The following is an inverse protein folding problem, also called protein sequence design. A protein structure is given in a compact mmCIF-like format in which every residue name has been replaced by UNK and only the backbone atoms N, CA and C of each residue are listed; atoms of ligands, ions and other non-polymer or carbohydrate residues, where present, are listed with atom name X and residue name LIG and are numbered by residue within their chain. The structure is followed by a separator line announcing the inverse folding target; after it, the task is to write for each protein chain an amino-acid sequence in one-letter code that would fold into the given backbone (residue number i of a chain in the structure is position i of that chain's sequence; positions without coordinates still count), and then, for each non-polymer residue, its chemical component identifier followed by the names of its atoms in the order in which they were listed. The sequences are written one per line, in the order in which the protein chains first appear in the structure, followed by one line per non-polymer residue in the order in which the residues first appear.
data_IF_605282674443
#
_entry.id   IF_605282674443
#
_cell.length_a   1.000
_cell.length_b   1.000
_cell.length_c   1.000
_cell.angle_alpha   90.00
_cell.angle_beta   90.00
_cell.angle_gamma   90.00
#
_symmetry.space_group_name_H-M   'P 1'
#
loop_
_entity.id
_entity.type
_entity.pdbx_description
1 polymer ?
#
# COMPACT_ATOMS: atom_id res chain seq x y z
N UNK A 1 -20.91 54.23 -28.55
CA UNK A 1 -20.83 52.60 -27.89
C UNK A 1 -19.62 51.86 -28.31
N UNK A 2 -18.93 51.46 -29.37
CA UNK A 2 -17.85 50.91 -29.47
C UNK A 2 -16.41 51.10 -28.04
N UNK A 3 -16.59 52.56 -27.60
CA UNK A 3 -15.62 53.33 -26.55
C UNK A 3 -16.26 52.59 -25.01
N UNK A 4 -16.90 52.42 -25.12
CA UNK A 4 -17.77 52.02 -23.74
C UNK A 4 -17.70 51.02 -23.12
N UNK A 5 -17.49 49.84 -24.12
CA UNK A 5 -17.17 47.96 -24.05
C UNK A 5 -16.33 47.90 -23.75
N UNK A 6 -15.31 48.84 -24.70
CA UNK A 6 -13.68 48.41 -24.34
C UNK A 6 -13.02 48.62 -23.08
N UNK A 7 -13.75 49.94 -22.31
CA UNK A 7 -13.50 50.35 -20.87
C UNK A 7 -14.25 49.49 -19.91
N UNK A 8 -15.42 48.75 -20.48
CA UNK A 8 -15.99 47.65 -19.23
C UNK A 8 -15.33 46.56 -19.37
N UNK A 9 -14.62 46.19 -20.53
CA UNK A 9 -13.86 45.00 -20.58
C UNK A 9 -12.20 44.86 -20.12
N UNK A 10 -11.61 46.52 -20.38
CA UNK A 10 -10.64 46.60 -19.69
C UNK A 10 -10.76 46.76 -18.09
N UNK A 11 -11.95 47.35 -17.22
CA UNK A 11 -12.08 47.21 -15.97
C UNK A 11 -12.90 45.79 -15.60
N UNK A 12 -13.35 44.76 -16.30
CA UNK A 12 -13.77 43.46 -15.68
C UNK A 12 -11.99 42.48 -16.01
N UNK A 13 -11.05 43.26 -16.87
CA UNK A 13 -9.60 42.46 -16.33
C UNK A 13 -8.89 42.86 -15.53
N UNK A 14 -9.22 44.23 -15.25
CA UNK A 14 -8.47 44.76 -14.22
C UNK A 14 -8.76 44.24 -12.65
N UNK A 15 -9.96 44.23 -12.51
CA UNK A 15 -11.02 43.36 -11.23
C UNK A 15 -10.47 41.59 -11.28
N UNK A 16 -9.77 40.81 -11.79
CA UNK A 16 -9.91 39.33 -12.49
C UNK A 16 -8.70 39.84 -11.89
N UNK A 17 -7.62 40.60 -12.29
CA UNK A 17 -6.22 40.43 -11.73
C UNK A 17 -6.61 40.68 -10.43
N UNK A 18 -7.09 41.69 -10.16
CA UNK A 18 -7.12 42.26 -8.23
C UNK A 18 -7.55 41.33 -7.58
N UNK A 19 -8.67 40.53 -8.01
CA UNK A 19 -9.61 38.92 -7.05
C UNK A 19 -8.26 38.29 -7.05
N UNK A 20 -7.47 37.83 -7.97
CA UNK A 20 -6.22 36.56 -8.00
C UNK A 20 -5.36 37.28 -6.82
N UNK A 21 -5.33 38.49 -6.64
CA UNK A 21 -3.79 38.96 -5.40
C UNK A 21 -4.75 38.70 -3.42
N UNK A 22 -5.68 38.39 -3.99
CA UNK A 22 -6.11 37.63 -2.40
C UNK A 22 -5.12 37.32 -1.75
N UNK A 23 -4.71 37.82 -0.87
CA UNK A 23 -3.84 37.25 0.05
C UNK A 23 -3.75 36.25 0.59
N UNK A 24 -4.03 35.22 0.14
CA UNK A 24 -3.09 34.13 1.36
C UNK A 24 -2.04 34.65 1.77
N UNK A 25 -1.87 34.72 3.30
CA UNK A 25 -0.47 34.82 3.87
C UNK A 25 0.30 33.69 3.14
N UNK A 26 1.51 33.88 2.40
CA UNK A 26 1.99 32.58 2.10
C UNK A 26 2.86 32.83 3.50
N UNK A 27 2.82 31.93 4.35
CA UNK A 27 3.29 31.38 5.54
C UNK A 27 4.63 30.60 5.59
N UNK A 28 5.11 30.72 4.07
CA UNK A 28 6.51 29.84 3.55
C UNK A 28 7.58 30.71 2.87
N UNK A 29 7.57 31.73 3.59
CA UNK A 29 8.64 32.74 3.86
C UNK A 29 9.55 32.97 4.85
N UNK A 30 9.51 32.23 5.46
CA UNK A 30 10.20 32.17 6.86
C UNK A 30 11.10 31.55 6.25
N UNK A 31 12.45 32.04 6.45
CA UNK A 31 13.85 31.56 6.89
C UNK A 31 14.17 30.90 7.60
N UNK A 32 13.24 29.55 7.36
CA UNK A 32 13.18 28.11 8.58
C UNK A 32 14.31 27.75 7.81
N UNK A 33 15.53 27.28 8.81
CA UNK A 33 16.35 26.57 8.76
C UNK A 33 15.50 25.13 8.84
N UNK A 34 15.12 24.53 8.93
CA UNK A 34 14.49 23.23 8.97
C UNK A 34 13.93 22.94 8.04
N UNK A 35 13.98 21.84 7.80
CA UNK A 35 13.55 20.47 6.36
C UNK A 35 12.03 20.60 6.87
N UNK A 36 11.33 20.21 5.98
CA UNK A 36 9.87 20.27 5.80
C UNK A 36 9.09 18.85 5.50
N UNK A 37 8.00 18.53 6.07
CA UNK A 37 7.34 17.40 5.34
C UNK A 37 5.90 17.84 5.37
N UNK A 38 5.00 17.70 4.77
CA UNK A 38 3.55 17.91 3.97
C UNK A 38 2.83 16.42 4.63
N UNK A 39 1.89 16.97 5.87
CA UNK A 39 0.53 15.91 6.26
C UNK A 39 -0.48 16.33 5.81
N UNK A 40 -1.28 15.27 5.82
CA UNK A 40 -2.91 14.88 5.97
C UNK A 40 -3.01 14.01 6.60
N UNK A 41 -3.75 13.94 7.92
CA UNK A 41 -3.60 13.31 9.10
C UNK A 41 -2.30 12.91 9.67
N UNK A 42 -2.56 12.32 10.67
CA UNK A 42 -1.63 11.70 11.37
C UNK A 42 -0.71 10.06 10.91
N UNK A 43 0.28 9.95 9.98
CA UNK A 43 0.79 8.89 9.76
C UNK A 43 2.11 8.60 10.29
N UNK A 44 2.65 7.29 9.77
CA UNK A 44 3.75 6.33 10.36
C UNK A 44 4.80 7.29 10.49
N UNK A 45 5.35 8.11 9.44
CA UNK A 45 5.89 9.41 9.30
C UNK A 45 6.21 10.50 10.02
N UNK A 46 4.58 10.83 10.56
CA UNK A 46 4.81 11.37 11.32
C UNK A 46 5.41 11.54 12.42
N UNK A 47 4.76 10.47 13.09
CA UNK A 47 5.90 9.96 14.07
C UNK A 47 6.26 9.56 14.02
N UNK A 48 7.59 9.07 13.39
CA UNK A 48 8.81 8.68 13.57
C UNK A 48 9.45 10.43 13.44
N UNK A 49 8.99 11.42 12.46
CA UNK A 49 9.57 12.48 12.34
C UNK A 49 9.75 13.26 13.98
N UNK A 50 8.34 13.02 14.57
CA UNK A 50 8.25 13.51 16.22
C UNK A 50 9.38 13.23 17.14
N UNK A 51 9.56 11.51 16.79
CA UNK A 51 10.44 10.75 17.50
C UNK A 51 12.01 11.49 17.33
N UNK A 52 12.02 11.75 15.65
CA UNK A 52 13.47 12.34 15.43
C UNK A 52 14.18 13.63 15.96
N UNK A 53 12.94 14.46 15.83
CA UNK A 53 12.98 15.61 16.29
C UNK A 53 13.46 15.67 17.80
N UNK A 54 12.79 14.68 18.87
CA UNK A 54 13.10 14.68 20.05
C UNK A 54 14.94 14.15 20.10
N UNK A 55 15.27 13.45 19.48
CA UNK A 55 16.60 12.63 19.13
C UNK A 55 17.62 14.20 18.77
N UNK A 56 17.09 14.96 17.31
CA UNK A 56 18.20 15.93 17.15
C UNK A 56 18.19 16.76 18.36
N UNK A 57 17.28 17.01 19.24
CA UNK A 57 17.71 17.92 20.61
C UNK A 57 19.10 17.81 21.17
N UNK A 58 19.37 16.59 21.28
CA UNK A 58 20.53 16.00 21.51
C UNK A 58 21.78 16.10 21.47
N UNK A 59 21.62 15.31 19.60
CA UNK A 59 22.68 14.81 19.02
C UNK A 59 22.99 15.82 17.62
N UNK A 60 21.97 16.79 16.99
CA UNK A 60 22.15 17.91 16.03
C UNK A 60 21.95 19.51 16.97
N UNK A 61 22.13 20.34 15.92
CA UNK A 61 21.16 21.33 15.86
C UNK A 61 19.65 21.31 15.58
N UNK A 62 18.87 23.02 15.47
CA UNK A 62 17.78 22.71 15.35
C UNK A 62 17.11 22.70 13.61
N UNK A 63 18.62 23.09 13.01
CA UNK A 63 18.49 22.83 11.64
C UNK A 63 17.95 21.27 10.78
N UNK A 64 18.76 20.49 11.24
CA UNK A 64 18.61 19.14 11.74
C UNK A 64 16.78 18.81 11.77
N UNK A 65 15.84 19.47 12.48
CA UNK A 65 14.54 19.03 13.01
C UNK A 65 13.67 19.53 11.32
N UNK A 66 12.77 18.18 11.29
CA UNK A 66 11.36 18.18 10.28
C UNK A 66 10.54 19.11 10.95
N UNK A 67 9.77 20.52 10.21
CA UNK A 67 8.56 20.86 10.55
C UNK A 67 7.64 19.90 9.42
N UNK A 68 6.26 19.83 10.52
CA UNK A 68 5.25 19.19 9.82
C UNK A 68 4.21 19.97 9.32
N UNK A 69 4.13 20.03 8.22
CA UNK A 69 2.67 20.78 7.85
C UNK A 69 1.28 20.58 7.31
N UNK A 70 0.78 20.57 8.11
CA UNK A 70 -0.29 19.76 8.41
C UNK A 70 -1.32 20.27 7.41
N UNK A 71 -2.95 19.93 7.13
CA UNK A 71 -3.71 20.08 5.66
C UNK A 71 -4.98 19.20 6.38
N UNK A 72 -6.02 20.57 6.00
CA UNK A 72 -7.20 19.51 6.52
C UNK A 72 -8.01 18.64 5.64
N UNK A 73 -7.38 18.27 4.33
CA UNK A 73 -7.74 17.48 3.03
C UNK A 73 -6.16 17.10 2.30
N UNK A 74 -6.37 15.66 2.05
CA UNK A 74 -5.91 15.40 0.82
C UNK A 74 -5.69 15.90 -0.23
N UNK A 75 -6.85 16.58 -0.74
CA UNK A 75 -7.41 16.79 -2.29
C UNK A 75 -6.57 18.42 -1.61
N UNK A 76 -6.38 19.12 -0.79
CA UNK A 76 -5.64 20.58 -0.28
C UNK A 76 -4.03 19.89 -0.28
N UNK A 77 -3.83 19.19 0.33
CA UNK A 77 -2.37 18.75 0.06
C UNK A 77 -1.65 18.53 -0.83
N UNK A 78 -1.86 17.70 -1.57
CA UNK A 78 -2.08 17.34 -2.80
C UNK A 78 -1.99 18.54 -4.41
N UNK A 79 -2.78 19.29 -3.97
CA UNK A 79 -3.10 20.75 -4.66
C UNK A 79 -1.95 21.59 -4.61
N UNK A 80 -1.66 21.65 -3.75
CA UNK A 80 -0.79 22.74 -3.09
C UNK A 80 0.73 22.11 -3.28
N UNK A 81 1.26 20.86 -2.86
CA UNK A 81 2.55 20.47 -3.18
C UNK A 81 2.71 19.84 -4.21
N UNK A 82 1.70 19.72 -5.56
CA UNK A 82 1.62 19.52 -6.77
C UNK A 82 1.91 20.96 -7.39
N UNK A 83 1.60 22.19 -6.99
CA UNK A 83 1.58 23.65 -7.18
C UNK A 83 3.16 24.20 -6.84
N UNK A 84 3.65 23.38 -5.76
CA UNK A 84 4.91 24.03 -5.13
C UNK A 84 5.89 23.57 -6.03
N UNK A 85 6.02 21.97 -6.24
CA UNK A 85 7.04 21.12 -6.72
C UNK A 85 6.79 21.50 -8.39
N UNK A 86 5.81 21.95 -8.93
CA UNK A 86 5.99 22.56 -10.58
C UNK A 86 6.77 23.80 -10.59
N UNK A 87 6.73 24.56 -9.13
CA UNK A 87 7.76 25.85 -9.56
C UNK A 87 8.67 25.65 -8.43
N UNK A 88 9.04 24.50 -8.71
CA UNK A 88 10.63 23.80 -7.92
C UNK A 88 11.25 23.77 -6.36
N UNK A 89 9.82 23.83 -5.80
CA UNK A 89 9.72 24.05 -4.30
C UNK A 89 9.38 23.02 -3.92
N UNK A 90 8.84 23.04 -2.77
CA UNK A 90 7.59 22.29 -1.86
C UNK A 90 8.68 21.19 -0.89
N UNK A 91 7.96 20.65 -0.04
CA UNK A 91 8.38 19.85 0.97
C UNK A 91 9.93 19.05 0.69
N UNK A 92 10.62 19.15 2.08
CA UNK A 92 12.04 18.32 1.27
C UNK A 92 12.10 17.03 1.67
N UNK A 93 11.10 16.29 2.22
CA UNK A 93 10.44 14.73 2.16
C UNK A 93 9.11 14.85 1.38
N UNK A 94 9.56 13.51 0.59
CA UNK A 94 8.07 13.08 0.21
C UNK A 94 7.85 11.61 0.75
N UNK A 95 6.53 11.10 1.58
CA UNK A 95 5.98 9.83 1.75
C UNK A 95 5.28 9.00 0.20
N UNK A 96 5.66 7.48 0.64
CA UNK A 96 4.63 7.26 -0.20
C UNK A 96 3.16 6.74 -0.04
N UNK A 97 3.23 7.36 0.73
CA UNK A 97 1.32 7.67 1.58
C UNK A 97 0.37 8.49 1.33
N UNK A 98 1.68 9.59 0.46
CA UNK A 98 0.43 11.12 0.09
C UNK A 98 0.51 10.80 -1.24
N UNK A 99 0.30 9.95 -1.89
CA UNK A 99 -0.48 8.92 -2.99
C UNK A 99 0.12 10.39 -4.11
N UNK A 100 1.17 11.14 -4.55
CA UNK A 100 1.61 11.73 -5.25
C UNK A 100 1.89 10.88 -6.49
N UNK A 101 1.36 11.84 -7.86
CA UNK A 101 2.09 11.18 -8.89
C UNK A 101 3.50 10.52 -9.03
N UNK A 102 3.79 9.54 -8.40
CA UNK A 102 5.65 9.40 -8.04
C UNK A 102 6.20 9.19 -9.36
N UNK A 103 5.52 8.26 -10.14
CA UNK A 103 6.05 7.86 -12.02
C UNK A 103 6.23 9.57 -12.61
N UNK A 104 5.21 10.53 -12.58
CA UNK A 104 5.90 12.06 -13.26
C UNK A 104 6.95 12.09 -12.27
N UNK A 105 6.93 12.39 -11.09
CA UNK A 105 8.09 12.96 -10.40
C UNK A 105 9.49 12.98 -10.30
N UNK A 106 9.43 11.25 -10.85
CA UNK A 106 10.99 10.39 -10.94
C UNK A 106 11.20 11.44 -12.65
N UNK A 107 10.24 10.92 -13.52
CA UNK A 107 10.40 11.31 -14.55
C UNK A 107 11.19 12.77 -15.17
N UNK A 108 10.42 13.53 -14.31
CA UNK A 108 10.87 15.09 -14.17
C UNK A 108 12.03 15.39 -13.90
N UNK A 109 12.76 14.77 -12.29
CA UNK A 109 13.72 14.36 -12.29
C UNK A 109 13.47 15.36 -10.78
N UNK A 110 12.65 15.36 -10.01
CA UNK A 110 12.02 16.10 -9.12
C UNK A 110 12.36 14.99 -7.38
N UNK A 111 12.48 14.08 -7.67
CA UNK A 111 13.05 13.02 -6.36
C UNK A 111 14.38 13.23 -6.91
N UNK A 112 15.31 13.42 -5.93
CA UNK A 112 16.70 13.22 -5.75
C UNK A 112 17.00 11.42 -5.67
N UNK A 113 17.93 11.06 -6.80
CA UNK A 113 18.69 9.59 -6.36
C UNK A 113 19.86 9.69 -4.93
N UNK A 114 18.82 8.80 -4.26
CA UNK A 114 19.60 8.54 -2.30
C UNK A 114 21.13 8.38 -2.97
N UNK A 115 21.57 7.21 -3.80
CA UNK A 115 22.34 6.93 -3.90
C UNK A 115 23.61 7.87 -4.22
N UNK A 116 23.55 8.64 -5.29
CA UNK A 116 23.90 9.64 -5.37
C UNK A 116 24.08 10.46 -4.14
N UNK A 117 23.64 10.98 -3.39
CA UNK A 117 23.45 11.87 -2.07
C UNK A 117 24.16 10.38 -1.06
N UNK A 118 23.96 9.78 -0.84
CA UNK A 118 24.97 8.75 0.18
C UNK A 118 26.42 9.16 -0.40
N UNK A 119 26.82 8.69 -1.69
CA UNK A 119 28.12 9.26 -2.40
C UNK A 119 28.57 10.71 -2.12
N UNK A 120 28.07 11.25 -2.47
CA UNK A 120 28.30 12.68 -2.76
C UNK A 120 28.60 13.55 -1.62
N UNK A 121 28.01 12.89 -0.08
CA UNK A 121 28.28 13.44 0.83
C UNK A 121 28.71 12.33 1.72
N UNK A 122 29.48 11.26 1.30
CA UNK A 122 29.86 10.06 1.52
C UNK A 122 29.50 9.69 3.27
N UNK A 123 28.04 9.56 3.36
CA UNK A 123 27.14 9.50 4.78
C UNK A 123 26.84 7.91 4.66
N UNK A 124 26.99 7.11 5.28
CA UNK A 124 26.65 5.78 5.57
C UNK A 124 25.22 5.84 6.38
N UNK A 125 24.22 5.83 5.74
CA UNK A 125 22.63 5.93 6.23
C UNK A 125 21.88 4.64 6.67
N UNK A 126 23.17 3.30 6.86
CA UNK A 126 22.87 1.89 7.32
C UNK A 126 22.12 0.46 6.39
N UNK A 127 21.95 1.22 5.53
CA UNK A 127 21.15 0.12 4.20
C UNK A 127 21.73 -1.44 4.16
N UNK A 128 23.19 -1.13 4.27
CA UNK A 128 23.11 -2.75 4.09
C UNK A 128 22.97 -3.58 5.46
N UNK A 129 22.32 -3.11 6.45
CA UNK A 129 21.82 -3.74 7.28
C UNK A 129 20.20 -3.86 7.08
N UNK A 130 19.77 -3.88 6.02
CA UNK A 130 18.12 -3.89 5.47
C UNK A 130 18.44 -4.64 4.14
N UNK A 131 16.97 -5.37 4.44
CA UNK A 131 16.75 -6.62 3.61
C UNK A 131 16.47 -5.81 1.85
N UNK A 132 17.84 -6.69 1.29
CA UNK A 132 17.99 -5.89 0.11
C UNK A 132 17.10 -6.08 -0.99
N UNK A 133 16.29 -7.06 -0.78
CA UNK A 133 15.13 -7.65 -1.95
C UNK A 133 14.00 -6.61 -1.32
N UNK A 134 13.55 -6.15 -0.46
CA UNK A 134 12.80 -5.00 0.10
C UNK A 134 13.57 -3.78 -0.28
N UNK A 135 14.36 -3.14 -0.19
CA UNK A 135 15.35 -2.09 -0.03
C UNK A 135 15.31 -2.15 -1.66
N UNK A 136 15.28 -3.02 -2.80
CA UNK A 136 15.62 -2.82 -4.22
C UNK A 136 13.98 -2.23 -4.95
N UNK A 137 12.52 -2.54 -3.97
CA UNK A 137 11.58 -1.73 -4.14
C UNK A 137 12.05 -0.29 -4.96
N UNK A 138 12.63 0.46 -3.65
CA UNK A 138 12.92 1.66 -3.90
C UNK A 138 13.80 2.04 -5.02
N UNK A 139 14.39 1.42 -5.99
CA UNK A 139 15.02 1.33 -7.16
C UNK A 139 14.51 1.19 -8.59
N UNK A 140 14.65 2.53 -9.03
CA UNK A 140 14.04 2.42 -10.71
C UNK A 140 15.15 2.94 -11.51
N UNK A 141 15.09 2.12 -13.06
CA UNK A 141 16.11 2.67 -13.69
C UNK A 141 17.47 2.50 -13.27
N UNK A 142 17.42 2.30 -12.02
CA UNK A 142 18.86 1.67 -11.57
C UNK A 142 19.51 2.99 -10.50
N UNK A 143 18.67 3.88 -10.16
CA UNK A 143 18.19 4.65 -9.30
C UNK A 143 17.88 4.67 -8.10
N UNK A 144 17.74 4.77 -6.99
CA UNK A 144 17.22 4.67 -5.37
C UNK A 144 16.44 5.76 -5.38
N UNK A 145 15.21 6.18 -5.65
CA UNK A 145 14.70 6.75 -5.53
C UNK A 145 13.56 7.21 -4.18
N UNK A 146 13.30 5.95 -3.90
CA UNK A 146 13.02 5.96 -2.53
C UNK A 146 13.36 4.92 -1.43
N UNK A 147 13.38 5.18 -0.07
CA UNK A 147 13.15 4.30 0.63
C UNK A 147 12.52 3.44 1.68
N UNK A 148 12.51 2.24 1.06
CA UNK A 148 10.83 2.02 2.22
C UNK A 148 11.66 1.77 3.69
N UNK A 149 10.62 2.12 4.51
CA UNK A 149 10.90 2.01 5.92
C UNK A 149 10.20 0.47 6.75
N UNK A 150 8.93 0.13 6.37
CA UNK A 150 8.44 -1.00 6.26
C UNK A 150 7.68 -1.68 5.38
N UNK A 151 7.48 -2.59 5.43
CA UNK A 151 6.73 -3.29 4.36
C UNK A 151 5.79 -4.82 4.95
N UNK A 152 4.69 -4.92 3.96
CA UNK A 152 3.52 -6.21 4.71
C UNK A 152 3.99 -7.60 3.19
N UNK A 153 4.34 -8.57 3.81
CA UNK A 153 4.39 -10.22 2.65
C UNK A 153 2.24 -9.63 2.06
N UNK A 154 2.24 -9.98 0.67
CA UNK A 154 1.41 -10.51 -0.03
C UNK A 154 0.59 -11.83 0.34
N UNK A 155 -0.14 -12.08 1.76
CA UNK A 155 -0.36 -13.35 1.56
C UNK A 155 -1.74 -13.37 1.88
N UNK A 156 -2.25 -14.60 2.27
CA UNK A 156 -3.56 -15.23 2.96
C UNK A 156 -3.80 -16.15 3.81
N UNK A 157 -4.36 -16.06 4.93
CA UNK A 157 -4.51 -17.30 5.33
C UNK A 157 -5.85 -17.60 5.46
N UNK A 158 -5.83 -19.19 5.30
CA UNK A 158 -7.10 -20.07 5.29
C UNK A 158 -6.53 -21.50 6.20
N UNK A 159 -7.61 -22.32 6.23
CA UNK A 159 -7.55 -23.80 7.18
C UNK A 159 -6.78 -24.89 6.06
N UNK A 160 -6.32 -25.75 5.97
CA UNK A 160 -6.36 -26.93 5.82
C UNK A 160 -7.61 -27.78 5.39
N UNK A 161 -8.41 -27.89 6.06
CA UNK A 161 -10.30 -28.20 6.24
C UNK A 161 -10.55 -27.35 5.03
N UNK A 162 -10.37 -25.69 4.94
CA UNK A 162 -11.18 -25.17 4.14
C UNK A 162 -10.36 -25.55 2.68
N UNK A 163 -9.08 -25.68 2.32
CA UNK A 163 -8.37 -26.55 1.38
C UNK A 163 -8.92 -27.69 0.89
N UNK A 164 -8.94 -28.75 2.02
CA UNK A 164 -9.50 -30.17 1.39
C UNK A 164 -11.19 -29.91 1.06
N UNK A 165 -12.08 -28.89 1.77
CA UNK A 165 -13.55 -29.13 1.34
C UNK A 165 -13.50 -28.30 -0.25
N UNK A 166 -12.51 -27.75 -0.67
CA UNK A 166 -13.13 -27.20 -2.20
C UNK A 166 -11.62 -27.84 -3.21
N UNK A 167 -11.09 -28.40 -2.47
CA UNK A 167 -9.95 -29.30 -3.52
C UNK A 167 -8.71 -28.66 -3.56
N UNK A 168 -8.61 -27.72 -2.89
CA UNK A 168 -7.07 -26.63 -2.95
C UNK A 168 -6.07 -26.97 -2.55
N UNK A 169 -4.53 -26.96 -3.11
CA UNK A 169 -3.34 -26.72 -2.44
C UNK A 169 -3.07 -25.37 -2.02
N UNK A 170 -2.20 -24.94 -1.02
CA UNK A 170 -1.83 -23.93 -0.83
C UNK A 170 -0.86 -23.11 -2.10
N UNK A 171 -0.51 -23.94 -2.98
CA UNK A 171 0.15 -23.52 -4.02
C UNK A 171 -0.96 -23.29 -4.99
N UNK A 172 -2.15 -23.43 -5.05
CA UNK A 172 -2.82 -23.30 -6.19
C UNK A 172 -4.26 -22.05 -6.08
N UNK A 173 -3.66 -20.87 -5.95
CA UNK A 173 -4.60 -20.19 -5.71
C UNK A 173 -4.20 -18.61 -6.40
N UNK A 174 -3.52 -18.94 -7.67
CA UNK A 174 -3.88 -17.79 -9.29
C UNK A 174 -5.38 -17.64 -9.44
N UNK A 175 -5.48 -16.54 -10.20
CA UNK A 175 -6.85 -16.06 -10.29
C UNK A 175 -7.79 -17.34 -11.73
N UNK A 176 -6.69 -18.28 -12.05
CA UNK A 176 -7.02 -19.55 -13.12
C UNK A 176 -6.88 -20.82 -12.07
N UNK A 177 -6.44 -21.28 -11.25
CA UNK A 177 -6.53 -22.19 -10.17
C UNK A 177 -7.80 -22.00 -9.73
N UNK A 178 -8.05 -20.66 -8.72
CA UNK A 178 -9.42 -20.47 -7.97
C UNK A 178 -10.29 -20.88 -9.12
N UNK A 179 -10.23 -19.82 -10.41
CA UNK A 179 -11.67 -20.21 -11.09
C UNK A 179 -11.62 -21.79 -11.42
N UNK A 180 -10.91 -22.34 -11.92
CA UNK A 180 -11.01 -23.78 -12.32
C UNK A 180 -11.64 -25.07 -11.13
N UNK A 181 -11.08 -24.63 -10.10
CA UNK A 181 -11.38 -25.30 -8.96
C UNK A 181 -12.61 -25.28 -8.41
N UNK A 182 -13.33 -23.55 -8.22
CA UNK A 182 -14.47 -23.25 -7.52
C UNK A 182 -15.47 -23.61 -8.18
N UNK A 183 -15.24 -22.97 -9.97
CA UNK A 183 -16.41 -22.55 -10.49
C UNK A 183 -17.45 -24.76 -10.96
N UNK A 184 -16.19 -25.63 -10.42
CA UNK A 184 -16.87 -26.45 -10.64
C UNK A 184 -17.11 -27.32 -9.25
N UNK A 185 -17.45 -26.53 -8.06
CA UNK A 185 -17.66 -26.82 -6.91
C UNK A 185 -19.19 -25.67 -6.98
N UNK A 186 -20.60 -26.68 -6.33
CA UNK A 186 -21.26 -26.49 -6.59
C UNK A 186 -21.74 -25.81 -4.90
N UNK A 187 -20.54 -25.83 -4.28
CA UNK A 187 -21.17 -25.86 -3.01
C UNK A 187 -21.37 -23.88 -2.77
N UNK A 188 -21.73 -22.98 -2.07
CA UNK A 188 -21.91 -21.56 -1.72
C UNK A 188 -20.19 -21.49 -0.85
N UNK A 189 -19.94 -20.27 -1.55
CA UNK A 189 -18.55 -19.98 -0.69
C UNK A 189 -18.81 -18.35 -1.16
N UNK A 190 -17.53 -17.70 -0.16
CA UNK A 190 -17.25 -16.47 -0.64
C UNK A 190 -15.83 -16.98 -0.15
N UNK A 191 -14.97 -15.98 -1.01
CA UNK A 191 -13.81 -15.98 -1.25
C UNK A 191 -13.11 -15.45 0.23
N UNK A 192 -13.82 -13.83 0.63
CA UNK A 192 -12.78 -13.10 1.25
C UNK A 192 -14.05 -12.61 2.64
N UNK A 193 -15.19 -13.27 2.68
CA UNK A 193 -16.25 -12.87 3.37
C UNK A 193 -16.46 -10.94 3.48
N UNK A 194 -15.98 -10.72 2.42
CA UNK A 194 -16.78 -9.00 2.12
C UNK A 194 -16.68 -8.46 0.70
N UNK A 195 -17.57 -7.79 0.60
CA UNK A 195 -17.97 -7.67 -1.02
C UNK A 195 -16.78 -6.49 -1.43
N UNK A 196 -16.31 -5.57 -0.23
CA UNK A 196 -15.03 -4.63 -0.88
C UNK A 196 -13.88 -5.17 -1.30
N UNK A 197 -13.03 -6.40 -0.42
CA UNK A 197 -12.53 -7.63 -1.41
C UNK A 197 -12.69 -8.20 -2.41
N UNK A 198 -13.75 -8.75 -2.60
CA UNK A 198 -14.09 -9.27 -3.75
C UNK A 198 -14.04 -7.73 -5.32
N UNK A 199 -14.15 -6.51 -4.79
CA UNK A 199 -13.62 -5.66 -5.89
C UNK A 199 -12.84 -5.48 -6.29
N UNK A 200 -11.75 -5.25 -5.00
CA UNK A 200 -10.37 -5.19 -4.67
C UNK A 200 -9.89 -6.45 -5.82
N UNK A 201 -10.34 -7.81 -5.29
CA UNK A 201 -10.05 -8.76 -6.17
C UNK A 201 -9.92 -8.64 -7.49
N UNK A 202 -11.23 -7.90 -8.34
CA UNK A 202 -11.58 -8.17 -9.91
C UNK A 202 -10.98 -6.80 -10.40
N UNK A 203 -10.28 -5.68 -9.42
CA UNK A 203 -9.58 -4.64 -10.04
C UNK A 203 -7.99 -5.20 -10.13
N UNK A 204 -7.66 -5.49 -9.31
CA UNK A 204 -6.80 -6.44 -9.09
C UNK A 204 -6.30 -7.60 -10.82
N UNK A 205 -7.36 -8.15 -11.14
CA UNK A 205 -7.51 -8.71 -12.30
C UNK A 205 -7.78 -8.07 -13.81
N UNK A 206 -8.20 -6.91 -13.54
CA UNK A 206 -7.78 -5.86 -14.94
C UNK A 206 -6.99 -5.17 -14.68
N UNK A 207 -6.01 -4.95 -13.93
CA UNK A 207 -4.77 -4.08 -13.25
C UNK A 207 -4.17 -5.31 -14.56
N UNK A 208 -4.20 -6.17 -14.40
CA UNK A 208 -2.87 -7.05 -15.51
C UNK A 208 -2.89 -7.07 -16.88
N UNK A 209 -4.38 -6.30 -17.12
CA UNK A 209 -4.53 -6.08 -18.78
C UNK A 209 -4.31 -4.27 -19.40
N UNK A 210 -3.75 -4.11 -18.15
CA UNK A 210 -3.73 -2.70 -18.64
C UNK A 210 -1.76 -2.37 -18.05
N UNK A 211 -1.75 -2.15 -19.81
CA UNK A 211 -0.42 -1.17 -19.79
C UNK A 211 -0.17 0.71 -19.50
N UNK A 212 -0.27 0.94 -18.06
CA UNK A 212 -0.50 2.22 -17.68
C UNK A 212 0.77 3.03 -18.30
N UNK A 213 2.17 2.64 -18.03
CA UNK A 213 2.96 3.35 -18.90
C UNK A 213 3.04 3.45 -20.16
N UNK A 214 2.99 2.57 -20.95
CA UNK A 214 2.55 2.58 -22.85
C UNK A 214 1.29 3.23 -23.40
N UNK A 215 0.23 3.56 -22.62
CA UNK A 215 -1.45 3.10 -22.71
C UNK A 215 -1.99 2.51 -23.24
N UNK A 216 -1.56 0.96 -23.12
CA UNK A 216 -2.11 -0.40 -24.14
C UNK A 216 -2.90 -0.57 -23.31
N UNK A 217 -3.56 -1.18 -23.77
CA UNK A 217 -4.66 -2.60 -23.23
C UNK A 217 -4.83 -3.65 -23.75
N UNK A 218 -5.39 -4.86 -23.35
CA UNK A 218 -5.30 -6.30 -24.06
C UNK A 218 -6.89 -6.48 -23.95
N UNK A 219 -7.66 -5.55 -23.43
CA UNK A 219 -9.10 -6.35 -23.57
C UNK A 219 -9.93 -6.35 -24.36
N UNK A 220 -9.52 -6.11 -25.90
CA UNK A 220 -9.37 -6.72 -27.09
C UNK A 220 -9.39 -8.28 -26.98
N UNK A 221 -8.16 -8.69 -26.20
CA UNK A 221 -7.76 -10.55 -26.81
C UNK A 221 -8.74 -11.30 -26.24
N UNK A 222 -8.55 -12.40 -26.91
CA UNK A 222 -9.09 -14.04 -26.76
C UNK A 222 -9.05 -14.35 -24.73
N UNK A 223 -7.46 -13.94 -24.76
CA UNK A 223 -7.29 -14.65 -23.40
C UNK A 223 -7.99 -13.48 -22.22
N UNK A 224 -8.21 -12.58 -22.93
CA UNK A 224 -8.60 -11.61 -21.84
C UNK A 224 -10.20 -11.64 -21.58
N UNK A 225 -11.06 -11.98 -22.86
CA UNK A 225 -12.42 -12.50 -22.69
C UNK A 225 -12.72 -14.34 -22.10
N UNK A 226 -11.53 -14.82 -22.08
CA UNK A 226 -11.97 -16.18 -21.38
C UNK A 226 -11.49 -16.15 -19.82
N UNK A 227 -10.74 -15.70 -19.70
CA UNK A 227 -10.07 -14.71 -18.07
C UNK A 227 -11.06 -14.51 -17.74
N UNK A 228 -12.17 -13.04 -18.11
CA UNK A 228 -13.24 -12.67 -17.38
C UNK A 228 -14.64 -13.28 -17.48
N UNK A 229 -14.78 -14.17 -17.96
CA UNK A 229 -15.87 -15.45 -18.05
C UNK A 229 -15.37 -16.00 -16.51
N UNK A 230 -14.29 -16.53 -16.62
CA UNK A 230 -13.85 -17.25 -15.83
C UNK A 230 -13.97 -16.47 -14.02
N UNK A 231 -13.24 -15.42 -14.27
CA UNK A 231 -13.40 -14.47 -13.23
C UNK A 231 -14.81 -14.06 -12.23
N UNK A 232 -15.38 -13.51 -13.28
CA UNK A 232 -17.26 -13.30 -13.70
C UNK A 232 -17.38 -14.33 -12.54
N UNK A 233 -17.63 -15.82 -13.40
CA UNK A 233 -18.25 -16.85 -12.82
C UNK A 233 -17.98 -17.16 -11.35
N UNK A 234 -16.73 -17.04 -10.80
CA UNK A 234 -16.23 -16.91 -9.90
C UNK A 234 -16.56 -15.82 -8.65
N UNK A 235 -17.00 -14.48 -8.87
CA UNK A 235 -17.00 -13.61 -8.55
C UNK A 235 -19.48 -13.82 -8.02
N UNK A 236 -19.42 -14.05 -9.27
CA UNK A 236 -20.91 -14.09 -9.06
C UNK A 236 -21.42 -15.35 -7.94
N UNK A 237 -20.52 -16.54 -8.10
CA UNK A 237 -20.92 -17.60 -7.50
C UNK A 237 -20.64 -17.04 -5.59
N UNK A 238 -20.04 -16.06 -5.80
CA UNK A 238 -19.55 -15.77 -4.18
C UNK A 238 -21.10 -15.43 -3.57
N UNK A 239 -21.35 -16.15 -1.98
CA UNK A 239 -22.48 -16.01 -1.30
C UNK A 239 -22.25 -14.84 -0.44
N UNK A 240 -21.26 -14.22 -0.81
CA UNK A 240 -20.90 -12.75 0.71
C UNK A 240 -22.16 -12.07 0.83
N UNK A 241 -23.01 -12.32 1.83
CA UNK A 241 -23.84 -11.54 2.32
C UNK A 241 -23.11 -10.77 3.06
N UNK A 242 -24.14 -9.09 2.59
CA UNK A 242 -23.48 -7.96 3.07
C UNK A 242 -23.50 -7.65 4.73
N UNK A 243 -24.32 -8.77 5.22
CA UNK A 243 -24.79 -8.91 6.92
C UNK A 243 -23.87 -10.17 7.45
N UNK A 244 -22.94 -10.43 6.75
CA UNK A 244 -22.28 -11.34 7.49
C UNK A 244 -21.26 -11.24 8.72
N UNK A 245 -21.60 -11.29 9.89
CA UNK A 245 -20.87 -11.01 10.87
C UNK A 245 -20.05 -10.73 10.46
N UNK A 246 -19.14 -9.53 11.57
CA UNK A 246 -17.69 -9.21 11.47
C UNK A 246 -16.71 -10.39 12.56
N UNK A 247 -16.80 -11.44 12.93
CA UNK A 247 -16.13 -12.89 13.21
C UNK A 247 -15.49 -13.41 12.25
N UNK A 248 -14.54 -12.65 11.24
CA UNK A 248 -13.59 -13.43 10.30
C UNK A 248 -13.13 -14.75 10.63
N UNK A 249 -12.67 -15.20 11.70
CA UNK A 249 -12.13 -16.38 12.01
C UNK A 249 -13.13 -17.14 12.22
N UNK A 250 -14.48 -16.81 12.53
CA UNK A 250 -15.45 -18.13 12.53
C UNK A 250 -16.32 -18.58 10.92
N UNK A 251 -15.58 -17.00 10.26
CA UNK A 251 -16.13 -17.89 8.87
C UNK A 251 -15.20 -19.03 7.91
N UNK A 252 -14.18 -18.12 8.34
CA UNK A 252 -12.44 -19.37 7.74
C UNK A 252 -12.78 -20.15 8.53
N UNK A 253 -13.09 -20.80 9.55
CA UNK A 253 -13.07 -21.69 10.45
C UNK A 253 -13.99 -22.95 9.99
N UNK A 254 -15.50 -22.11 9.81
CA UNK A 254 -16.30 -23.34 8.69
C UNK A 254 -16.82 -23.21 7.52
N UNK A 255 -15.63 -22.39 6.81
CA UNK A 255 -15.07 -22.21 5.38
C UNK A 255 -16.14 -21.75 4.73
N UNK A 256 -16.97 -20.79 5.06
CA UNK A 256 -17.94 -19.81 4.77
C UNK A 256 -16.94 -18.71 4.13
N UNK A 257 -15.80 -18.55 4.44
CA UNK A 257 -14.91 -17.72 3.76
C UNK A 257 -13.53 -18.97 3.53
N UNK A 258 -13.16 -18.61 2.24
CA UNK A 258 -11.65 -19.13 1.73
C UNK A 258 -10.97 -18.41 1.79
N UNK A 259 -10.33 -17.08 2.04
CA UNK A 259 -9.31 -16.32 2.30
C UNK A 259 -9.71 -15.07 3.11
N UNK A 260 -8.77 -14.91 3.95
CA UNK A 260 -8.56 -14.09 4.79
C UNK A 260 -7.22 -13.14 5.01
N UNK A 261 -7.84 -11.77 4.53
CA UNK A 261 -6.16 -11.29 4.57
C UNK A 261 -5.97 -10.42 5.27
N UNK A 262 -4.64 -10.95 6.30
CA UNK A 262 -4.60 -10.71 7.68
C UNK A 262 -3.91 -8.77 7.63
N UNK A 263 -3.80 -8.79 8.97
CA UNK A 263 -2.75 -7.30 8.72
C UNK A 263 -1.19 -8.14 9.30
N UNK A 264 -0.73 -7.62 8.66
CA UNK A 264 0.75 -8.05 8.00
C UNK A 264 1.61 -8.37 9.51
N UNK A 265 1.06 -7.14 10.35
CA UNK A 265 2.41 -7.31 11.65
C UNK A 265 1.96 -8.67 12.33
N UNK A 266 3.05 -8.94 12.77
CA UNK A 266 3.52 -10.36 13.57
C UNK A 266 2.62 -10.72 14.41
N UNK A 267 2.09 -9.95 15.18
CA UNK A 267 1.17 -10.57 16.28
C UNK A 267 -0.21 -10.49 15.63
N UNK A 268 -0.92 -9.97 14.50
CA UNK A 268 -2.29 -10.43 14.02
C UNK A 268 -1.70 -11.64 13.86
N UNK A 269 -0.77 -12.28 12.90
CA UNK A 269 -0.62 -13.54 12.22
C UNK A 269 -0.41 -14.50 13.35
N UNK A 270 0.02 -14.38 14.84
CA UNK A 270 -0.02 -15.14 15.63
C UNK A 270 -1.82 -15.22 16.25
N UNK A 271 -2.24 -14.12 16.66
CA UNK A 271 -3.61 -13.89 17.07
C UNK A 271 -4.56 -14.50 16.11
N UNK A 272 -4.47 -14.56 14.65
CA UNK A 272 -5.12 -15.51 13.65
C UNK A 272 -5.09 -16.98 13.85
N UNK A 273 -4.07 -17.39 14.02
CA UNK A 273 -3.41 -18.89 13.92
C UNK A 273 -4.36 -19.01 15.43
N UNK A 274 -3.84 -18.83 16.57
CA UNK A 274 -4.35 -18.75 18.06
C UNK A 274 -5.94 -18.75 18.31
N UNK A 275 -7.14 -17.75 17.37
CA UNK A 275 -8.32 -18.08 17.14
C UNK A 275 -8.59 -19.29 16.33
N UNK A 276 -7.98 -19.29 15.13
CA UNK A 276 -7.97 -20.77 14.66
C UNK A 276 -7.59 -22.42 15.01
N UNK A 277 -6.79 -22.18 15.48
CA UNK A 277 -6.56 -23.37 16.26
C UNK A 277 -7.53 -23.59 17.30
N UNK A 278 -8.00 -22.75 18.13
CA UNK A 278 -8.63 -22.67 19.53
C UNK A 278 -10.28 -22.90 18.80
N UNK A 279 -11.25 -22.60 17.66
CA UNK A 279 -11.89 -22.91 17.08
C UNK A 279 -12.10 -24.35 16.01
N UNK A 280 -10.73 -25.08 16.58
CA UNK A 280 -10.28 -26.39 15.95
C UNK A 280 -9.82 -26.62 14.82
N UNK A 281 -9.58 -25.41 13.96
CA UNK A 281 -8.71 -25.94 12.56
C UNK A 281 -7.06 -25.22 13.07
N UNK A 282 -6.73 -25.53 11.35
CA UNK A 282 -5.48 -26.05 11.37
C UNK A 282 -5.10 -24.83 9.87
N UNK A 283 -4.39 -23.40 10.80
CA UNK A 283 -4.37 -22.18 9.60
C UNK A 283 -3.00 -22.70 8.96
N UNK A 284 -3.00 -22.11 8.06
CA UNK A 284 -1.89 -22.46 6.67
C UNK A 284 -2.59 -20.67 5.73
N UNK A 285 -1.32 -20.31 5.69
CA UNK A 285 -0.94 -19.23 4.58
C UNK A 285 -0.98 -19.98 2.96
N UNK A 286 -1.45 -19.11 2.01
CA UNK A 286 -1.41 -18.72 0.81
C UNK A 286 -0.86 -17.56 0.05
N UNK A 287 -0.27 -18.16 -1.09
CA UNK A 287 0.20 -17.07 -2.11
C UNK A 287 -1.09 -16.22 -2.30
N UNK A 288 -0.57 -14.89 -2.94
CA UNK A 288 -1.45 -13.82 -3.38
C UNK A 288 -1.62 -14.67 -4.61
N UNK A 289 -3.34 -13.89 -4.95
CA UNK A 289 -3.56 -14.61 -6.48
C UNK A 289 -3.17 -14.08 -7.85
N UNK A 290 -2.20 -12.85 -7.36
CA UNK A 290 -1.34 -12.28 -8.52
C UNK A 290 -0.34 -13.32 -8.95
N UNK A 291 0.28 -13.94 -8.09
CA UNK A 291 1.39 -15.21 -8.18
C UNK A 291 1.42 -16.09 -8.98
N UNK A 292 1.69 -16.43 -10.44
CA UNK A 292 1.44 -17.95 -11.10
C UNK A 292 2.66 -18.96 -10.38
N UNK A 293 3.69 -18.65 -9.77
CA UNK A 293 4.43 -19.22 -9.07
C UNK A 293 4.74 -19.47 -7.53
N UNK A 294 5.09 -20.42 -7.00
CA UNK A 294 5.14 -20.35 -5.41
C UNK A 294 6.12 -19.49 -5.11
N UNK A 295 6.31 -17.98 -5.62
CA UNK A 295 6.87 -17.11 -5.12
C UNK A 295 5.98 -15.95 -4.02
N UNK A 296 6.63 -15.32 -3.14
CA UNK A 296 5.57 -14.70 -2.22
C UNK A 296 6.27 -13.06 -2.51
N UNK A 297 5.24 -12.13 -3.05
CA UNK A 297 5.67 -10.62 -3.34
C UNK A 297 4.93 -10.14 -1.38
N UNK A 298 5.90 -9.08 -1.44
CA UNK A 298 5.72 -8.08 -0.46
C UNK A 298 5.15 -6.69 -1.45
N UNK A 299 4.41 -5.85 -0.57
CA UNK A 299 4.22 -4.50 -0.69
C UNK A 299 4.59 -3.45 0.66
N UNK A 300 4.94 -2.06 0.25
CA UNK A 300 5.34 -1.04 1.03
C UNK A 300 4.86 -0.04 0.84
N UNK A 301 3.95 0.68 1.69
CA UNK A 301 3.40 2.20 1.26
C UNK A 301 4.17 3.02 2.47
N UNK A 302 5.11 2.54 3.08
CA UNK A 302 5.76 3.11 4.20
C UNK A 302 6.88 3.28 3.61
N UNK A 303 7.53 4.79 2.89
CA UNK A 303 8.82 4.83 2.85
C UNK A 303 8.37 6.45 2.00
N UNK A 304 9.97 6.83 2.26
CA UNK A 304 10.52 8.01 2.10
C UNK A 304 11.30 8.38 0.87
N UNK A 305 11.19 9.51 0.26
CA UNK A 305 11.53 10.15 -0.88
C UNK A 305 12.11 11.66 -0.73
N UNK A 306 13.65 12.09 -1.50
CA UNK A 306 13.99 13.52 -1.06
C UNK A 306 13.62 13.76 -2.08
N UNK A 307 13.28 15.35 -1.77
CA UNK A 307 13.25 16.44 -2.65
C UNK A 307 14.25 17.30 -3.70
N UNK A 308 14.44 16.61 -5.17
CA UNK A 308 15.78 16.78 -5.46
C UNK A 308 16.31 18.73 -5.40
N UNK A 309 14.98 19.45 -5.23
CA UNK A 309 14.84 20.75 -5.17
C UNK A 309 15.33 20.92 -3.51
N UNK A 310 15.54 20.30 -2.60
CA UNK A 310 15.62 20.48 -1.36
C UNK A 310 17.25 21.10 -1.26
N UNK A 311 17.06 22.29 -0.65
CA UNK A 311 18.83 22.91 -0.47
C UNK A 311 19.81 22.42 0.43
N UNK A 312 19.12 21.70 1.65
CA UNK A 312 19.73 21.30 2.44
C UNK A 312 19.79 19.52 2.31
N UNK A 313 19.75 18.77 1.45
CA UNK A 313 19.77 17.41 1.31
C UNK A 313 20.71 16.37 2.43
N UNK A 314 21.98 17.42 2.62
CA UNK A 314 22.69 16.46 3.26
C UNK A 314 22.49 16.03 4.85
N UNK A 315 20.85 17.10 5.12
CA UNK A 315 20.57 17.17 6.67
C UNK A 315 19.60 15.93 6.40
N UNK A 316 19.00 15.86 5.60
CA UNK A 316 18.13 14.65 5.61
C UNK A 316 18.93 13.21 5.28
N UNK A 317 20.17 12.99 5.42
CA UNK A 317 20.72 11.55 5.65
C UNK A 317 20.91 11.16 7.06
N UNK A 318 20.65 12.04 7.97
CA UNK A 318 20.79 11.61 9.84
C UNK A 318 19.38 10.97 9.95
N UNK A 319 18.37 11.62 9.23
CA UNK A 319 16.87 11.38 9.50
C UNK A 319 17.02 9.91 8.54
N UNK A 320 17.45 9.73 7.41
CA UNK A 320 17.13 8.34 7.06
C UNK A 320 17.92 7.31 7.88
N UNK A 321 19.38 7.56 8.03
CA UNK A 321 19.68 6.48 9.09
C UNK A 321 19.11 6.54 10.59
N UNK A 322 18.68 7.34 10.86
CA UNK A 322 17.53 7.50 11.80
C UNK A 322 16.49 6.30 11.71
N UNK A 323 15.58 6.67 10.83
CA UNK A 323 14.84 5.98 10.22
C UNK A 323 14.61 4.06 10.22
N UNK A 324 15.79 3.89 9.46
CA UNK A 324 16.64 2.72 9.28
C UNK A 324 16.91 1.88 10.64
N UNK A 325 17.66 2.56 11.48
CA UNK A 325 18.12 1.93 13.12
C UNK A 325 17.25 1.19 13.48
N UNK A 326 17.83 0.19 13.87
CA UNK A 326 17.18 -1.03 14.23
C UNK A 326 16.03 -0.65 15.74
N UNK A 327 16.38 0.41 16.42
CA UNK A 327 16.01 0.69 17.62
C UNK A 327 14.61 1.38 16.87
N UNK A 328 15.00 2.13 16.25
CA UNK A 328 13.25 2.96 15.61
C UNK A 328 12.59 2.39 14.82
N UNK A 329 12.85 1.42 14.22
CA UNK A 329 12.45 0.04 13.13
C UNK A 329 11.57 -0.82 13.92
N UNK A 330 12.03 -1.34 14.93
CA UNK A 330 11.40 -2.26 16.45
C UNK A 330 10.46 -1.46 16.09
N UNK A 331 10.49 -0.82 17.23
CA UNK A 331 9.53 -0.07 18.20
C UNK A 331 7.96 1.08 16.96
N UNK A 332 8.55 0.78 15.93
CA UNK A 332 7.67 1.29 14.91
C UNK A 332 7.12 0.26 14.55
N UNK A 333 7.23 -0.61 14.04
CA UNK A 333 7.39 -2.26 13.64
C UNK A 333 5.88 -2.66 14.51
N UNK A 334 5.90 -2.52 15.98
CA UNK A 334 4.78 -2.85 16.77
C UNK A 334 3.78 -1.84 16.79
N UNK A 335 4.19 -0.81 16.72
CA UNK A 335 2.89 0.32 16.92
C UNK A 335 2.10 0.51 15.13
N UNK A 336 2.90 0.10 14.34
CA UNK A 336 2.26 0.43 13.07
C UNK A 336 1.73 -0.70 12.15
N UNK A 337 2.08 -2.02 13.27
CA UNK A 337 1.88 -3.24 12.76
C UNK A 337 2.31 -3.72 11.09
N UNK A 338 2.98 -3.32 11.07
CA UNK A 338 4.30 -3.60 9.66
C UNK A 338 5.43 -4.30 10.03
N UNK A 339 5.99 -4.88 8.90
CA UNK A 339 7.63 -5.35 9.04
C UNK A 339 8.44 -4.59 8.82
N UNK A 340 9.29 -4.67 10.02
CA UNK A 340 10.78 -3.92 9.72
C UNK A 340 11.61 -3.82 8.61
N UNK A 341 12.13 -3.31 7.64
CA UNK A 341 13.37 -3.41 6.91
C UNK A 341 14.70 -3.78 7.76
N UNK A 342 14.80 -3.59 8.49
CA UNK A 342 16.01 -3.44 9.09
C UNK A 342 16.13 -5.23 9.58
N UNK A 343 17.14 -5.88 9.35
CA UNK A 343 17.04 -7.11 9.71
C UNK A 343 17.34 -7.83 11.04
N UNK A 344 18.10 -6.90 11.95
CA UNK A 344 18.17 -6.93 13.25
C UNK A 344 17.06 -6.53 14.26
N UNK A 345 16.17 -5.62 13.43
CA UNK A 345 15.09 -5.18 14.12
C UNK A 345 14.03 -6.55 14.03
N UNK A 346 13.90 -6.96 12.81
CA UNK A 346 13.10 -8.00 12.41
C UNK A 346 13.30 -9.21 12.99
N UNK A 347 14.62 -9.30 13.47
CA UNK A 347 15.01 -10.83 14.68
C UNK A 347 14.84 -10.49 15.86
N UNK A 348 14.77 -9.26 16.49
CA UNK A 348 14.33 -8.90 17.44
C UNK A 348 12.74 -8.97 17.94
N UNK A 349 12.15 -8.40 16.73
CA UNK A 349 10.53 -8.45 16.63
C UNK A 349 10.24 -9.95 16.91
N UNK A 350 10.33 -10.82 15.94
CA UNK A 350 10.48 -12.23 16.54
C UNK A 350 10.84 -13.38 17.55
N UNK A 351 12.19 -12.49 17.69
CA UNK A 351 12.40 -13.07 19.31
C UNK A 351 11.09 -12.19 20.95
N UNK A 352 10.85 -11.20 20.60
CA UNK A 352 10.02 -10.69 21.38
C UNK A 352 8.47 -11.25 21.67
N UNK A 353 8.43 -11.97 20.34
CA UNK A 353 6.72 -11.96 20.16
C UNK A 353 5.86 -12.46 21.59
N UNK A 354 6.35 -13.66 22.53
CA UNK A 354 6.22 -13.78 23.80
C UNK A 354 6.02 -12.60 24.28
N UNK A 355 6.52 -11.55 24.30
CA UNK A 355 5.88 -10.07 25.36
C UNK A 355 4.47 -9.35 24.45
N UNK A 356 4.40 -9.96 23.32
CA UNK A 356 3.87 -8.84 22.42
C UNK A 356 2.16 -8.97 22.72
N UNK A 357 2.02 -10.31 23.11
CA UNK A 357 0.81 -11.27 22.88
C UNK A 357 0.55 -11.55 24.21
N UNK A 358 -0.08 -10.72 25.32
CA UNK A 358 -0.88 -10.76 26.32
C UNK A 358 -2.10 -11.58 26.45
N UNK A 359 -1.86 -12.99 26.25
CA UNK A 359 -2.98 -13.81 26.52
C UNK A 359 -3.65 -13.89 28.19
N UNK A 360 -2.64 -13.23 28.77
CA UNK A 360 -3.13 -14.10 30.12
C UNK A 360 -4.78 -13.93 30.40
N UNK A 361 -5.10 -12.36 30.21
CA UNK A 361 -6.77 -12.44 30.20
C UNK A 361 -7.88 -13.07 29.34
N UNK A 362 -7.33 -13.68 28.22
CA UNK A 362 -8.00 -14.84 27.24
C UNK A 362 -7.99 -16.49 27.88
N UNK A 363 -6.84 -16.41 28.31
CA UNK A 363 -6.00 -17.93 28.71
C UNK A 363 -6.92 -18.13 30.33
N UNK A 364 -8.04 -18.81 29.88
CA UNK A 364 -8.49 -19.88 31.46
C UNK A 364 -8.36 -21.00 31.67
N UNK A 365 -7.89 -21.56 30.51
CA UNK A 365 -6.98 -23.14 31.18
C UNK A 365 -5.94 -23.69 30.85
N UNK A 366 -5.14 -24.33 30.81
CA UNK A 366 -3.57 -25.00 30.97
C UNK A 366 -4.56 -25.86 29.48
N UNK A 367 -5.11 -26.13 28.84
CA UNK A 367 -5.79 -26.48 27.66
C UNK A 367 -5.50 -25.57 26.41
N UNK A 368 -6.11 -24.07 26.94
CA UNK A 368 -6.18 -22.70 25.93
C UNK A 368 -4.95 -22.93 25.94
N UNK A 369 -3.76 -22.63 26.98
CA UNK A 369 -2.56 -22.18 27.11
C UNK A 369 -1.23 -22.79 26.12
N UNK A 370 -1.98 -24.36 25.88
CA UNK A 370 -1.06 -25.32 24.87
C UNK A 370 -1.54 -24.97 23.63
N UNK A 371 -2.78 -24.61 23.50
CA UNK A 371 -3.16 -24.26 21.79
C UNK A 371 -2.75 -23.15 21.68
N UNK A 372 -2.67 -22.10 22.43
CA UNK A 372 -1.59 -20.91 22.18
C UNK A 372 -0.06 -20.86 21.62
N UNK A 373 0.37 -21.71 22.56
CA UNK A 373 1.80 -21.99 22.48
C UNK A 373 1.87 -23.07 21.09
N UNK A 374 1.22 -24.01 20.74
CA UNK A 374 1.19 -24.75 19.80
C UNK A 374 0.97 -23.98 18.47
N UNK A 375 0.28 -22.66 17.99
CA UNK A 375 -0.73 -22.09 17.31
C UNK A 375 0.88 -20.95 17.24
N UNK A 376 1.36 -20.41 17.76
CA UNK A 376 2.40 -19.56 18.10
C UNK A 376 3.73 -20.03 17.41
N UNK A 377 3.72 -21.02 17.73
CA UNK A 377 5.24 -21.67 16.95
C UNK A 377 4.90 -22.34 15.45
N UNK A 378 3.54 -22.64 15.45
CA UNK A 378 3.27 -22.73 13.81
C UNK A 378 3.52 -21.66 13.26
N UNK A 379 2.93 -20.17 13.85
CA UNK A 379 2.68 -18.97 12.99
C UNK A 379 4.29 -18.47 13.05
N UNK A 380 5.42 -18.51 14.02
CA UNK A 380 6.52 -18.17 13.69
C UNK A 380 7.09 -19.25 12.78
N UNK A 381 7.21 -20.55 12.97
CA UNK A 381 7.42 -20.72 11.42
C UNK A 381 7.23 -20.36 10.17
N UNK A 382 6.24 -20.41 9.70
CA UNK A 382 5.24 -20.15 8.50
C UNK A 382 5.56 -18.65 8.29
N UNK A 383 6.02 -17.60 9.46
CA UNK A 383 6.26 -16.67 8.99
C UNK A 383 7.79 -16.44 8.54
N UNK A 384 8.74 -17.15 9.00
CA UNK A 384 9.93 -17.45 8.95
C UNK A 384 9.89 -17.86 7.42
N UNK A 385 9.40 -18.90 7.03
CA UNK A 385 9.23 -19.23 5.80
C UNK A 385 8.47 -18.01 4.73
N UNK A 386 8.04 -17.26 5.05
CA UNK A 386 7.41 -16.24 4.07
C UNK A 386 8.71 -15.03 3.95
N UNK A 387 9.02 -15.06 4.74
CA UNK A 387 9.86 -13.57 5.31
C UNK A 387 11.23 -13.93 4.29
N UNK A 388 11.91 -15.36 3.99
CA UNK A 388 12.64 -16.02 3.73
C UNK A 388 12.33 -16.38 2.28
N UNK A 389 11.22 -16.49 1.63
CA UNK A 389 10.76 -16.43 0.61
C UNK A 389 9.89 -15.06 -0.46
N UNK A 390 9.85 -14.45 0.26
CA UNK A 390 10.11 -13.08 -0.42
C UNK A 390 10.56 -13.19 -1.67
N UNK A 391 10.22 -12.97 -2.93
CA UNK A 391 11.57 -12.58 -4.21
C UNK A 391 10.78 -11.39 -4.83
N UNK A 392 9.68 -10.91 -4.09
CA UNK A 392 9.65 -9.13 -5.21
C UNK A 392 9.08 -8.24 -3.59
N UNK A 393 8.95 -7.34 -3.88
CA UNK A 393 8.28 -6.09 -3.17
C UNK A 393 8.04 -4.90 -4.12
N UNK A 394 6.96 -4.30 -4.06
CA UNK A 394 6.12 -3.29 -4.78
C UNK A 394 6.33 -2.14 -3.89
N UNK A 395 6.46 -1.00 -4.68
CA UNK A 395 5.47 0.13 -4.06
C UNK A 395 4.09 0.28 -4.31
N UNK A 396 3.79 -0.08 -3.11
CA UNK A 396 2.21 0.97 -3.21
C UNK A 396 1.82 2.00 -3.01
N UNK A 397 0.68 2.32 -3.90
CA UNK A 397 0.87 3.87 -4.50
C UNK A 397 1.51 4.84 -5.35
N UNK A 398 3.13 4.02 -5.84
CA UNK A 398 3.92 4.34 -6.75
C UNK A 398 3.23 4.47 -7.98
N UNK A 399 2.14 4.05 -8.18
CA UNK A 399 1.18 3.75 -9.75
C UNK A 399 0.08 5.07 -9.80
N UNK A 400 0.03 6.21 -9.43
CA UNK A 400 -0.54 6.99 -9.62
C UNK A 400 -2.10 6.37 -10.56
N UNK A 401 -1.59 6.64 -11.79
CA UNK A 401 -2.31 6.08 -13.02
C UNK A 401 -3.68 4.89 -12.56
N UNK A 402 -2.37 3.95 -12.15
CA UNK A 402 -3.89 2.91 -12.02
C UNK A 402 -4.43 2.84 -10.74
N UNK A 403 -3.75 3.84 -9.53
CA UNK A 403 -4.26 4.25 -8.60
C UNK A 403 -6.17 5.20 -8.64
N UNK A 404 -5.65 5.97 -9.67
CA UNK A 404 -6.88 7.06 -9.96
C UNK A 404 -7.59 6.72 -10.91
N UNK A 405 -7.49 5.46 -11.77
CA UNK A 405 -7.65 4.96 -13.15
C UNK A 405 -9.20 3.98 -12.00
N UNK A 406 -8.64 2.97 -11.04
CA UNK A 406 -9.43 2.12 -10.55
C UNK A 406 -10.31 3.28 -9.21
N UNK A 407 -9.96 4.09 -8.75
CA UNK A 407 -10.44 4.86 -7.81
C UNK A 407 -11.85 5.97 -8.60
N UNK A 408 -11.40 5.74 -9.96
CA UNK A 408 -12.83 6.76 -10.89
C UNK A 408 -14.21 6.49 -10.94
N UNK A 409 -14.37 7.61 -10.65
CA UNK A 409 -16.28 6.85 -10.69
C UNK A 409 -16.90 6.61 -12.09
N UNK A 410 -16.12 6.78 -13.67
CA UNK A 410 -16.57 6.05 -14.76
C UNK A 410 -16.35 5.20 -14.52
N UNK A 411 -15.02 4.27 -13.99
CA UNK A 411 -14.79 2.47 -13.98
C UNK A 411 -15.25 2.32 -13.17
N UNK A 412 -15.46 2.59 -12.13
CA UNK A 412 -16.10 1.97 -10.60
C UNK A 412 -17.56 1.71 -11.43
N UNK A 413 -18.45 2.64 -12.52
CA UNK A 413 -19.81 2.71 -12.57
C UNK A 413 -19.66 1.49 -13.70
N UNK A 414 -18.89 1.06 -14.60
CA UNK A 414 -18.74 0.46 -15.69
C UNK A 414 -18.69 -1.25 -14.77
N UNK A 415 -17.71 -1.24 -13.89
CA UNK A 415 -17.57 -2.59 -13.04
C UNK A 415 -18.89 -3.00 -12.41
N UNK A 416 -19.46 -2.19 -11.58
CA UNK A 416 -20.61 -2.36 -10.91
C UNK A 416 -22.09 -2.75 -11.91
N UNK A 417 -22.29 -2.03 -12.83
CA UNK A 417 -23.16 -2.49 -13.55
C UNK A 417 -22.60 -3.95 -14.72
N UNK A 418 -21.50 -4.59 -14.90
CA UNK A 418 -21.57 -5.28 -15.43
C UNK A 418 -21.78 -6.88 -14.02
N UNK A 419 -21.18 -6.39 -12.64
CA UNK A 419 -20.87 -7.16 -11.66
C UNK A 419 -22.40 -7.47 -11.27
N UNK A 420 -23.28 -6.55 -11.51
CA UNK A 420 -24.90 -6.34 -11.19
C UNK A 420 -25.52 -6.71 -12.79
N UNK A 421 -24.60 -8.02 -13.84
CA UNK A 421 -25.52 -8.16 -14.98
C UNK A 421 -26.73 -7.07 -15.57
N UNK A 422 -25.91 -5.94 -15.50
CA UNK A 422 -27.02 -4.43 -15.94
C UNK A 422 -26.46 -4.63 -17.36
N UNK A 423 -25.39 -5.24 -17.93
CA UNK A 423 -24.31 -4.91 -19.29
C UNK A 423 -24.11 -6.51 -19.27
N UNK A 424 -24.09 -6.73 -21.09
CA UNK A 424 -23.11 -8.10 -20.92
C UNK A 424 -21.33 -7.74 -21.22
N UNK A 425 -20.90 -9.33 -21.44
CA UNK A 425 -19.52 -8.91 -21.73
C UNK A 425 -18.95 -8.02 -22.59
N UNK A 426 -19.93 -8.34 -23.86
CA UNK A 426 -19.22 -7.55 -24.76
C UNK A 426 -19.57 -6.09 -24.15
N UNK A 427 -20.44 -5.65 -24.16
CA UNK A 427 -20.50 -4.04 -23.47
C UNK A 427 -20.01 -3.75 -22.60
N UNK A 428 -19.43 -4.79 -22.16
CA UNK A 428 -18.44 -4.48 -20.77
C UNK A 428 -17.30 -3.86 -21.28
N UNK A 429 -16.66 -4.73 -22.15
CA UNK A 429 -15.16 -4.91 -22.60
C UNK A 429 -15.31 -3.78 -23.25
N UNK A 430 -16.76 -3.03 -24.56
CA UNK A 430 -16.16 -1.80 -25.29
C UNK A 430 -16.37 -0.65 -24.22
N UNK A 431 -17.74 -1.09 -23.44
CA UNK A 431 -17.20 0.25 -22.76
C UNK A 431 -16.26 0.38 -21.89
N UNK A 432 -15.66 -0.39 -21.14
CA UNK A 432 -14.29 -0.12 -20.43
C UNK A 432 -13.22 0.21 -21.21
N UNK A 433 -13.06 -0.55 -22.74
CA UNK A 433 -11.53 -0.22 -23.24
C UNK A 433 -11.82 1.33 -23.82
N UNK A 434 -12.80 1.70 -24.10
CA UNK A 434 -13.60 3.30 -24.48
C UNK A 434 -13.05 4.13 -23.23
N UNK A 435 -13.60 3.95 -22.08
CA UNK A 435 -13.11 4.88 -21.07
C UNK A 435 -11.24 4.44 -20.48
N UNK A 436 -11.21 3.58 -20.74
CA UNK A 436 -9.45 3.73 -20.29
C UNK A 436 -8.86 4.37 -21.40
N UNK A 437 -8.69 4.05 -22.74
CA UNK A 437 -8.20 5.06 -23.96
C UNK A 437 -8.59 6.60 -23.31
N UNK A 438 -9.68 7.14 -23.25
CA UNK A 438 -9.95 8.65 -22.91
C UNK A 438 -8.66 8.88 -21.60
N UNK A 439 -8.77 7.52 -20.22
CA UNK A 439 -8.69 7.97 -19.32
C UNK A 439 -6.77 8.14 -19.41
N UNK A 440 -6.31 7.59 -20.48
CA UNK A 440 -4.90 7.27 -20.69
C UNK A 440 -4.30 8.22 -21.57
N UNK A 441 -5.04 8.99 -21.65
CA UNK A 441 -4.43 10.25 -22.47
C UNK A 441 -4.84 11.73 -22.12
N UNK A 442 -5.47 11.45 -21.34
CA UNK A 442 -5.99 12.86 -20.05
C UNK A 442 -4.01 12.69 -19.35
#
# INVERSE_FOLDING_TARGET
MKNKIAIILTLQFIITVFVFSGCGESTASSNSSKLTYCAYNEDAICDIIKRYNKYCTKHYDESYQIEIVEFESQEEMKLKMSTEIMAGEGPDIFSLSQKLPFEKLTDSKTIADVNELISEFSYDIGIDNCDSKIMDAGVIDGKRYFIPLFYSPDVFITTEETLNKYNLTSSEFSFKALSEKLSKNKKEYSLFGSADDNIAFFYSFLDQYIDFNSGNTEFNSDKFSEDLDSIYSLIKNDTTDENVNYFLYENINNGASILYKEMPAFSGIVRTYSCLKYLGSTPVFVNNYNMDDDSISASTDVGIAVNDNCKNKEKLLPFIKYCLSCDVQKNMSEECMYLPVNSDAMEKCIDSIDEVIDFEDIIVSDKEKAIVETAESAAIRDYKYIINNITKCNLYGFNYLSDTYFNSSVISDIVDKYLNEDISNEKFIRQLTAATKIYLKE
#
